data_IF_551842533851
#
_entry.id   IF_551842533851
#
_cell.length_a   1.000
_cell.length_b   1.000
_cell.length_c   1.000
_cell.angle_alpha   90.00
_cell.angle_beta   90.00
_cell.angle_gamma   90.00
#
_symmetry.space_group_name_H-M   'P 1'
#
loop_
_entity.id
_entity.type
_entity.pdbx_description
1 polymer ?
#
# COMPACT_ATOMS: atom_id res chain seq x y z
N UNK A 1 -22.08 -45.13 -0.90
CA UNK A 1 -21.14 -44.47 -0.39
C UNK A 1 -20.02 -44.41 -0.85
N UNK A 2 -19.18 -44.15 -1.97
CA UNK A 2 -18.18 -44.03 -2.21
C UNK A 2 -17.84 -43.03 -3.23
N UNK A 3 -17.69 -41.91 -3.03
CA UNK A 3 -17.52 -40.64 -3.80
C UNK A 3 -16.45 -39.45 -3.40
N UNK A 4 -16.12 -39.83 -1.83
CA UNK A 4 -15.53 -38.37 -1.37
C UNK A 4 -14.01 -38.95 -0.90
N UNK A 5 -13.56 -39.98 -1.09
CA UNK A 5 -12.07 -39.94 -0.79
C UNK A 5 -11.07 -39.61 -1.87
N UNK A 6 -11.35 -39.58 -3.22
CA UNK A 6 -10.08 -39.08 -4.08
C UNK A 6 -9.92 -37.57 -4.59
N UNK A 7 -10.70 -37.14 -3.97
CA UNK A 7 -9.68 -35.68 -3.32
C UNK A 7 -8.99 -35.00 -2.67
N UNK A 8 -8.10 -35.97 -1.94
CA UNK A 8 -7.22 -35.85 -0.96
C UNK A 8 -5.91 -36.60 -1.39
N UNK A 9 -5.40 -36.95 -2.61
CA UNK A 9 -4.31 -37.80 -2.75
C UNK A 9 -3.17 -37.10 -3.62
N UNK A 10 -3.42 -35.63 -4.56
CA UNK A 10 -2.77 -35.41 -5.03
C UNK A 10 -1.68 -34.36 -4.12
N UNK A 11 -0.70 -35.22 -4.02
CA UNK A 11 1.04 -34.29 -3.27
C UNK A 11 1.35 -35.13 -2.57
N UNK A 12 1.12 -36.19 -2.53
CA UNK A 12 2.36 -36.95 -2.11
C UNK A 12 3.03 -37.13 -3.65
N UNK A 13 4.38 -36.66 -3.45
CA UNK A 13 5.44 -35.74 -4.42
C UNK A 13 6.43 -35.14 -4.00
N UNK A 14 6.79 -35.37 -2.61
CA UNK A 14 7.66 -34.54 -2.08
C UNK A 14 9.70 -34.68 -3.08
N UNK A 15 9.85 -36.11 -3.60
CA UNK A 15 10.69 -36.24 -4.29
C UNK A 15 11.11 -35.48 -5.41
N UNK A 16 9.72 -35.36 -6.54
CA UNK A 16 9.85 -35.31 -7.55
C UNK A 16 9.67 -33.92 -7.48
N UNK A 17 9.22 -33.35 -6.75
CA UNK A 17 8.94 -31.48 -6.45
C UNK A 17 10.59 -30.71 -6.22
N UNK A 18 11.13 -31.58 -5.25
CA UNK A 18 12.58 -31.42 -4.60
C UNK A 18 13.55 -31.19 -6.37
N UNK A 19 13.55 -32.51 -7.05
CA UNK A 19 14.20 -32.51 -8.34
C UNK A 19 13.68 -32.10 -9.31
N UNK A 20 12.46 -31.06 -9.47
CA UNK A 20 12.15 -30.31 -10.26
C UNK A 20 12.86 -29.18 -9.74
N UNK A 21 12.88 -28.46 -8.39
CA UNK A 21 13.35 -27.31 -8.24
C UNK A 21 14.67 -27.13 -8.29
N UNK A 22 15.65 -28.13 -8.72
CA UNK A 22 16.85 -28.04 -9.40
C UNK A 22 17.11 -28.05 -10.98
N UNK A 23 15.80 -28.07 -11.62
CA UNK A 23 15.92 -27.59 -12.89
C UNK A 23 16.40 -26.31 -13.80
N UNK A 24 16.99 -26.14 -14.30
CA UNK A 24 16.80 -24.17 -14.22
C UNK A 24 15.53 -23.88 -15.55
N UNK A 25 15.04 -24.71 -15.83
CA UNK A 25 13.61 -23.96 -17.05
C UNK A 25 12.41 -25.16 -15.84
N UNK A 26 12.22 -24.98 -14.73
CA UNK A 26 10.91 -25.58 -14.21
C UNK A 26 9.69 -25.73 -15.20
N UNK A 27 9.78 -24.49 -15.31
CA UNK A 27 8.17 -24.18 -16.64
C UNK A 27 8.52 -24.59 -17.44
N UNK A 28 9.40 -24.91 -18.22
CA UNK A 28 9.91 -25.81 -19.74
C UNK A 28 10.01 -27.61 -19.00
N UNK A 29 10.55 -27.46 -18.29
CA UNK A 29 10.24 -29.12 -17.95
C UNK A 29 9.02 -29.46 -17.11
N UNK A 30 7.98 -28.63 -16.34
CA UNK A 30 6.65 -29.39 -16.77
C UNK A 30 6.04 -29.08 -17.75
N UNK A 31 5.88 -27.80 -18.73
CA UNK A 31 5.85 -27.98 -20.26
C UNK A 31 6.04 -28.67 -20.91
N UNK A 32 7.21 -29.42 -20.59
CA UNK A 32 7.66 -30.60 -21.88
C UNK A 32 7.30 -32.20 -20.96
N UNK A 33 7.19 -32.34 -19.63
CA UNK A 33 6.88 -33.58 -18.92
C UNK A 33 5.66 -34.16 -18.84
N UNK A 34 4.97 -32.95 -18.33
CA UNK A 34 3.63 -33.00 -18.50
C UNK A 34 2.70 -34.14 -19.36
N UNK A 35 2.29 -34.75 -20.02
CA UNK A 35 1.32 -35.16 -20.84
C UNK A 35 0.36 -34.49 -21.11
N UNK A 36 -0.09 -33.71 -22.04
CA UNK A 36 -0.92 -32.98 -23.31
C UNK A 36 -2.46 -32.87 -22.37
N UNK A 37 -3.36 -34.20 -21.72
CA UNK A 37 -4.43 -34.04 -20.95
C UNK A 37 -3.91 -33.27 -19.92
N UNK A 38 -3.01 -33.44 -19.34
CA UNK A 38 -2.80 -32.80 -17.59
C UNK A 38 -2.13 -31.40 -18.12
N UNK A 39 -1.27 -31.00 -18.93
CA UNK A 39 -1.33 -29.51 -19.30
C UNK A 39 -2.63 -28.63 -18.91
N UNK A 40 -3.65 -29.12 -19.94
CA UNK A 40 -4.88 -28.36 -20.12
C UNK A 40 -5.92 -28.48 -18.67
N UNK A 41 -5.13 -28.83 -17.63
CA UNK A 41 -6.09 -29.16 -15.96
C UNK A 41 -5.22 -27.87 -15.10
N UNK A 42 -4.03 -27.30 -15.43
CA UNK A 42 -2.87 -26.27 -14.61
C UNK A 42 -3.31 -24.97 -15.32
N UNK A 43 -3.90 -24.25 -14.56
CA UNK A 43 -4.21 -23.46 -14.59
C UNK A 43 -3.01 -22.75 -14.78
N UNK A 44 -2.92 -21.50 -15.91
CA UNK A 44 -1.72 -20.70 -16.29
C UNK A 44 -1.43 -19.93 -15.04
N UNK A 45 -1.97 -19.15 -14.18
CA UNK A 45 -1.13 -18.64 -13.29
C UNK A 45 -0.74 -19.61 -12.28
N UNK A 46 -1.06 -20.87 -11.84
CA UNK A 46 -0.25 -21.41 -11.28
C UNK A 46 1.12 -22.15 -11.63
N UNK A 47 0.90 -21.78 -13.57
CA UNK A 47 2.36 -22.28 -14.03
C UNK A 47 3.64 -20.92 -13.47
N UNK A 48 2.91 -19.89 -14.24
CA UNK A 48 3.49 -18.41 -13.84
C UNK A 48 4.64 -18.85 -12.31
N UNK A 49 3.23 -18.64 -11.35
CA UNK A 49 3.36 -18.68 -10.13
C UNK A 49 4.73 -19.97 -9.68
N UNK A 50 4.51 -21.20 -10.15
CA UNK A 50 6.06 -22.24 -10.36
C UNK A 50 7.37 -21.67 -11.15
N UNK A 51 6.94 -20.92 -12.06
CA UNK A 51 8.12 -20.19 -12.87
C UNK A 51 8.95 -19.35 -12.07
N UNK A 52 8.10 -18.40 -11.52
CA UNK A 52 8.67 -17.31 -10.43
C UNK A 52 9.54 -17.87 -9.44
N UNK A 53 8.74 -19.25 -8.55
CA UNK A 53 9.77 -19.53 -7.36
C UNK A 53 11.18 -20.57 -8.05
N UNK A 54 10.71 -21.08 -9.10
CA UNK A 54 12.17 -21.53 -9.64
C UNK A 54 13.14 -20.48 -10.00
N UNK A 55 12.94 -19.44 -10.55
CA UNK A 55 13.88 -18.34 -10.80
C UNK A 55 14.06 -17.70 -9.54
N UNK A 56 13.65 -17.47 -8.60
CA UNK A 56 14.27 -17.15 -7.03
C UNK A 56 14.76 -17.94 -6.58
N UNK A 57 14.55 -19.74 -6.62
CA UNK A 57 15.75 -20.67 -5.94
C UNK A 57 16.79 -20.55 -6.80
N UNK A 58 16.89 -21.02 -8.51
CA UNK A 58 18.23 -20.29 -8.50
C UNK A 58 18.86 -19.07 -8.51
N UNK A 59 18.41 -17.98 -8.09
CA UNK A 59 18.93 -16.57 -8.00
C UNK A 59 19.52 -16.68 -6.57
N UNK A 60 18.86 -17.70 -5.08
CA UNK A 60 19.34 -18.11 -4.11
C UNK A 60 20.56 -19.05 -4.21
N UNK A 61 20.14 -20.13 -4.95
CA UNK A 61 21.39 -20.70 -5.31
C UNK A 61 23.19 -20.27 -5.47
N UNK A 62 22.50 -19.59 -6.60
CA UNK A 62 23.65 -18.29 -6.78
C UNK A 62 24.23 -17.58 -6.08
N UNK A 63 23.40 -16.81 -4.70
CA UNK A 63 23.81 -16.61 -3.38
C UNK A 63 24.76 -17.47 -2.62
N UNK A 64 23.98 -18.38 -2.53
CA UNK A 64 24.60 -19.13 -2.17
C UNK A 64 26.14 -19.83 -2.37
N UNK A 65 26.48 -19.64 -3.72
CA UNK A 65 27.45 -20.37 -4.37
C UNK A 65 28.51 -18.56 -4.06
N UNK A 66 28.09 -17.72 -4.25
CA UNK A 66 28.79 -16.68 -3.87
C UNK A 66 29.42 -16.19 -2.41
N UNK A 67 28.84 -17.19 -1.66
CA UNK A 67 28.82 -16.91 -0.22
C UNK A 67 28.55 -15.98 0.86
N UNK A 68 27.25 -15.72 0.19
CA UNK A 68 26.13 -14.40 -0.04
C UNK A 68 25.96 -15.13 2.03
N UNK A 69 25.28 -13.53 2.81
CA UNK A 69 24.72 -14.08 4.20
C UNK A 69 23.32 -15.20 3.86
N UNK A 70 22.49 -16.12 4.74
CA UNK A 70 21.72 -16.76 5.12
C UNK A 70 20.80 -16.13 4.56
N UNK A 71 19.70 -16.14 3.56
CA UNK A 71 18.57 -15.72 3.79
C UNK A 71 17.73 -16.32 5.27
N UNK A 72 16.78 -14.64 5.77
CA UNK A 72 16.10 -15.07 6.77
C UNK A 72 15.41 -15.74 6.81
N UNK A 73 14.87 -15.64 5.15
CA UNK A 73 13.34 -16.06 4.84
C UNK A 73 13.45 -17.76 4.10
N UNK A 74 14.38 -18.73 4.55
CA UNK A 74 14.31 -19.92 3.72
C UNK A 74 13.01 -20.30 3.92
N UNK A 75 12.75 -21.11 2.54
CA UNK A 75 11.61 -22.37 2.44
C UNK A 75 12.05 -23.27 3.56
N UNK A 76 11.14 -23.52 4.21
CA UNK A 76 11.18 -24.91 5.04
C UNK A 76 10.66 -25.76 4.00
N UNK A 77 10.98 -26.48 3.84
CA UNK A 77 11.02 -28.34 3.17
C UNK A 77 9.28 -28.49 4.03
N UNK A 78 8.69 -29.23 2.50
CA UNK A 78 7.05 -29.07 3.54
C UNK A 78 5.90 -28.19 3.25
N UNK A 79 6.38 -26.93 3.14
CA UNK A 79 5.25 -25.93 3.20
C UNK A 79 4.93 -25.14 1.77
N UNK A 80 4.95 -25.84 0.50
CA UNK A 80 4.80 -25.31 -0.65
C UNK A 80 3.04 -25.57 -1.08
N UNK A 81 2.38 -25.62 -0.03
CA UNK A 81 0.76 -25.19 -0.53
C UNK A 81 0.41 -23.83 -0.96
N UNK A 82 1.61 -23.50 -2.31
CA UNK A 82 1.41 -22.17 -2.84
C UNK A 82 0.19 -21.96 -3.07
N UNK A 83 -0.69 -21.75 -2.79
CA UNK A 83 -1.96 -20.84 -4.04
C UNK A 83 -1.50 -19.40 -4.75
N UNK A 84 -1.90 -19.61 -5.94
CA UNK A 84 -1.63 -18.25 -6.53
C UNK A 84 -1.54 -16.95 -5.70
N UNK A 85 -2.87 -17.08 -5.08
CA UNK A 85 -3.01 -15.75 -4.16
C UNK A 85 -1.95 -15.27 -3.02
N UNK A 86 -1.01 -16.11 -2.59
CA UNK A 86 -0.15 -16.21 -1.80
C UNK A 86 1.42 -15.90 -2.19
N UNK A 87 1.24 -16.17 -3.52
CA UNK A 87 2.26 -16.14 -4.00
C UNK A 87 3.34 -14.56 -3.77
N UNK A 88 2.76 -13.46 -4.13
CA UNK A 88 3.37 -12.30 -3.87
C UNK A 88 4.03 -11.93 -2.46
N UNK A 89 2.97 -12.58 -1.52
CA UNK A 89 3.13 -12.03 -0.50
C UNK A 89 4.62 -13.40 0.49
N UNK A 90 4.74 -14.30 -0.46
CA UNK A 90 5.84 -15.23 -0.09
C UNK A 90 7.22 -15.01 -1.28
N UNK A 91 6.90 -14.48 -2.16
CA UNK A 91 8.05 -14.04 -3.06
C UNK A 91 8.50 -12.35 -2.74
N UNK A 92 8.01 -11.88 -2.85
CA UNK A 92 7.99 -10.12 -2.45
C UNK A 92 8.89 -10.36 -0.98
N UNK A 93 9.38 -10.74 -0.08
CA UNK A 93 9.94 -10.67 0.82
C UNK A 93 11.14 -10.82 0.96
N UNK A 94 11.01 -12.27 -0.14
CA UNK A 94 12.55 -12.92 -0.17
C UNK A 94 13.55 -12.24 -1.23
N UNK A 95 12.85 -11.66 -2.59
CA UNK A 95 13.05 -10.97 -3.61
C UNK A 95 14.08 -9.75 -2.75
N UNK A 96 13.33 -8.99 -1.75
CA UNK A 96 13.95 -7.98 -0.88
C UNK A 96 15.01 -8.45 -0.46
N UNK A 97 14.42 -9.37 0.40
CA UNK A 97 16.23 -10.20 1.41
C UNK A 97 17.25 -10.43 0.19
N UNK A 98 16.92 -11.03 -0.67
CA UNK A 98 18.18 -11.24 -1.50
C UNK A 98 18.92 -9.93 -2.33
N UNK A 99 17.94 -8.54 -2.46
CA UNK A 99 18.40 -7.38 -2.88
C UNK A 99 19.53 -7.23 -1.65
N UNK A 100 19.22 -7.08 -0.64
CA UNK A 100 19.58 -6.25 0.03
C UNK A 100 20.79 -6.96 0.83
N UNK A 101 20.98 -8.19 0.49
CA UNK A 101 21.87 -9.05 0.88
C UNK A 101 23.19 -8.96 -0.47
N UNK A 102 23.23 -8.48 -1.60
CA UNK A 102 23.90 -8.97 -2.81
C UNK A 102 24.29 -7.65 -3.47
N UNK A 103 23.09 -6.90 -3.08
CA UNK A 103 23.61 -4.99 -3.58
C UNK A 103 25.14 -4.71 -3.32
N UNK A 104 26.02 -4.66 -2.55
CA UNK A 104 27.39 -4.67 -2.42
C UNK A 104 28.25 -5.74 -2.94
N UNK A 105 27.90 -7.30 -2.74
CA UNK A 105 28.67 -8.51 -3.03
C UNK A 105 28.64 -8.71 -4.20
N UNK A 106 27.16 -8.53 -5.05
CA UNK A 106 27.29 -9.38 -6.05
C UNK A 106 25.90 -8.77 -7.23
N UNK A 107 26.22 -7.26 -7.29
CA UNK A 107 25.01 -6.17 -7.81
C UNK A 107 24.48 -6.84 -9.17
N UNK A 108 24.91 -7.51 -10.04
CA UNK A 108 24.43 -8.01 -10.48
C UNK A 108 23.40 -8.90 -10.41
N UNK A 109 23.46 -9.74 -9.20
CA UNK A 109 22.57 -10.36 -8.83
C UNK A 109 21.30 -9.60 -8.21
N UNK A 110 21.95 -8.60 -7.54
CA UNK A 110 20.65 -7.49 -6.76
C UNK A 110 19.41 -7.11 -8.10
N UNK A 111 20.69 -6.52 -9.42
CA UNK A 111 19.57 -6.11 -10.53
C UNK A 111 18.81 -7.21 -10.72
N UNK A 112 19.12 -8.68 -11.24
CA UNK A 112 18.15 -9.34 -11.25
C UNK A 112 16.96 -9.90 -10.68
N UNK A 113 17.69 -9.68 -9.04
CA UNK A 113 16.44 -10.24 -8.07
C UNK A 113 15.61 -8.77 -8.11
N UNK A 114 15.94 -7.82 -8.66
CA UNK A 114 15.71 -6.31 -8.60
C UNK A 114 14.27 -6.51 -9.79
N UNK A 115 14.60 -6.78 -10.91
CA UNK A 115 14.18 -6.81 -11.92
C UNK A 115 12.77 -7.98 -11.98
N UNK A 116 12.96 -9.05 -10.80
CA UNK A 116 11.92 -10.03 -11.09
C UNK A 116 10.65 -9.53 -9.38
N UNK A 117 11.40 -8.44 -8.87
CA UNK A 117 10.91 -7.25 -7.80
C UNK A 117 10.32 -6.57 -8.61
N UNK A 118 10.04 -6.01 -9.22
CA UNK A 118 9.82 -5.28 -10.15
C UNK A 118 8.69 -5.49 -11.19
N UNK A 119 9.13 -6.62 -12.10
CA UNK A 119 7.62 -7.76 -12.34
C UNK A 119 6.58 -7.86 -11.12
N UNK A 120 7.37 -8.47 -10.36
CA UNK A 120 5.89 -9.10 -9.16
C UNK A 120 4.97 -7.96 -8.93
N UNK A 121 5.83 -6.79 -8.54
CA UNK A 121 4.72 -5.65 -8.40
C UNK A 121 3.79 -5.15 -8.67
N UNK A 122 4.51 -4.94 -10.55
CA UNK A 122 3.61 -4.53 -11.73
C UNK A 122 2.06 -5.41 -11.80
N UNK A 123 2.42 -7.20 -11.47
CA UNK A 123 1.03 -7.45 -11.23
C UNK A 123 -0.10 -6.87 -10.47
N UNK A 124 0.73 -6.70 -9.44
CA UNK A 124 -0.34 -6.08 -8.17
C UNK A 124 -0.27 -5.07 -8.16
N UNK A 125 -0.16 -3.95 -9.41
CA UNK A 125 -0.32 -2.28 -9.63
C UNK A 125 -2.07 -2.34 -9.54
N UNK A 126 -2.22 -1.42 -8.92
CA UNK A 126 -3.77 -0.94 -9.10
C UNK A 126 -4.18 0.39 -10.18
N UNK A 127 -4.01 0.68 -11.23
CA UNK A 127 -4.16 1.64 -12.05
C UNK A 127 -4.09 2.80 -11.62
N UNK A 128 -3.44 3.75 -11.04
CA UNK A 128 -4.55 5.22 -10.49
C UNK A 128 -5.43 5.87 -11.95
N UNK A 129 -6.80 6.20 -11.43
CA UNK A 129 -7.69 6.67 -12.07
C UNK A 129 -6.97 7.14 -13.29
N UNK A 130 -7.33 6.66 -14.41
CA UNK A 130 -7.14 7.22 -15.88
C UNK A 130 -8.01 8.73 -16.46
N UNK A 131 -8.24 9.38 -15.45
CA UNK A 131 -8.81 10.75 -14.78
C UNK A 131 -8.02 11.91 -14.45
N UNK A 132 -6.50 11.59 -14.74
CA UNK A 132 -5.52 12.95 -14.35
C UNK A 132 -5.82 14.20 -15.41
N UNK A 133 -7.38 13.30 -16.43
CA UNK A 133 -7.41 14.31 -17.54
C UNK A 133 -7.57 15.79 -16.99
N UNK A 134 -7.86 16.85 -16.32
CA UNK A 134 -8.52 17.77 -16.17
C UNK A 134 -7.67 18.29 -14.75
N UNK A 135 -6.66 19.49 -15.40
CA UNK A 135 -5.74 20.57 -14.98
C UNK A 135 -4.54 20.42 -14.22
N UNK A 136 -3.75 20.17 -14.95
CA UNK A 136 -2.23 20.43 -14.38
C UNK A 136 -1.78 21.39 -15.71
N UNK A 137 -2.64 22.44 -16.22
CA UNK A 137 -2.30 23.82 -17.00
C UNK A 137 -1.46 24.47 -15.88
N UNK A 138 -0.42 24.23 -16.51
CA UNK A 138 1.09 25.22 -16.62
C UNK A 138 0.22 26.49 -17.28
N UNK A 139 0.58 27.69 -15.73
CA UNK A 139 0.65 29.38 -16.32
C UNK A 139 1.53 28.80 -16.98
N UNK A 140 2.09 28.95 -18.42
CA UNK A 140 3.55 30.24 -19.20
C UNK A 140 3.26 31.27 -18.61
N UNK A 141 4.67 31.73 -18.57
CA UNK A 141 5.27 32.87 -18.74
C UNK A 141 4.34 34.25 -17.98
N UNK A 142 4.37 34.38 -16.66
CA UNK A 142 4.48 36.01 -16.49
C UNK A 142 5.68 36.65 -16.63
N UNK A 143 6.01 37.97 -17.94
CA UNK A 143 6.93 39.11 -17.66
C UNK A 143 5.71 39.94 -16.51
N UNK A 144 7.15 40.65 -16.34
CA UNK A 144 6.94 41.59 -14.67
C UNK A 144 6.32 42.83 -15.20
N UNK A 145 4.93 43.57 -14.69
CA UNK A 145 6.02 44.84 -14.56
C UNK A 145 4.11 45.42 -13.66
N UNK A 146 4.39 46.21 -12.40
CA UNK A 146 4.18 47.67 -11.92
C UNK A 146 2.51 47.51 -11.80
N UNK A 147 1.79 47.99 -10.52
CA UNK A 147 0.86 48.60 -10.32
C UNK A 147 0.37 48.82 -8.92
N UNK A 148 0.67 49.33 -7.96
CA UNK A 148 0.35 49.67 -6.69
C UNK A 148 -1.69 50.28 -6.67
N UNK A 149 -1.83 49.57 -5.88
CA UNK A 149 -2.91 50.14 -5.57
C UNK A 149 -3.91 49.24 -4.21
N UNK A 150 -4.17 50.24 -2.73
CA UNK A 150 -5.11 49.40 -1.65
C UNK A 150 -6.17 50.23 -1.98
N UNK A 151 -7.67 49.96 -1.88
CA UNK A 151 -8.28 50.61 -1.08
C UNK A 151 -9.35 49.70 0.29
N UNK A 152 -9.06 50.08 1.11
CA UNK A 152 -9.49 50.21 2.28
C UNK A 152 -10.74 49.28 3.02
N UNK A 153 -11.17 48.83 4.07
CA UNK A 153 -12.10 48.67 4.68
C UNK A 153 -13.76 48.92 4.79
N UNK A 154 -14.61 48.07 4.65
CA UNK A 154 -15.70 48.62 4.75
C UNK A 154 -16.42 47.50 5.95
N UNK A 155 -17.18 47.49 6.78
CA UNK A 155 -17.94 47.25 8.02
C UNK A 155 -19.44 48.11 7.71
N UNK A 156 -20.28 47.38 8.50
CA UNK A 156 -21.35 47.72 9.45
C UNK A 156 -22.01 47.38 10.44
N UNK A 157 -21.55 47.29 11.87
CA UNK A 157 -22.65 47.47 12.54
C UNK A 157 -24.04 47.47 12.43
N UNK A 158 -24.64 46.40 13.45
CA UNK A 158 -24.68 46.57 15.00
C UNK A 158 -26.46 47.36 15.18
N UNK A 159 -27.66 46.31 14.99
CA UNK A 159 -28.42 47.01 15.68
C UNK A 159 -28.80 45.45 16.95
N UNK A 160 -28.56 45.72 18.27
CA UNK A 160 -29.17 45.84 19.53
C UNK A 160 -30.93 45.29 19.65
N UNK A 161 -30.14 44.31 20.72
CA UNK A 161 -31.44 43.21 21.35
C UNK A 161 -32.46 44.29 22.55
N UNK A 162 -32.85 43.55 23.41
CA UNK A 162 -33.80 42.75 23.47
C UNK A 162 -35.14 42.53 24.12
N UNK A 163 -35.55 41.22 24.49
CA UNK A 163 -36.63 41.35 25.50
C UNK A 163 -36.97 39.54 25.55
N UNK A 164 -36.65 38.74 26.70
CA UNK A 164 -37.09 38.11 27.61
C UNK A 164 -37.83 38.39 28.28
N UNK A 165 -38.60 38.13 29.67
CA UNK A 165 -39.46 36.74 29.52
C UNK A 165 -40.72 36.62 29.56
N UNK A 166 -41.58 35.58 29.82
CA UNK A 166 -42.48 35.02 30.72
C UNK A 166 -42.82 33.95 31.02
N UNK A 167 -43.09 33.95 32.37
CA UNK A 167 -42.62 32.50 33.31
C UNK A 167 -44.60 32.09 33.22
N UNK A 168 -44.70 30.73 33.17
CA UNK A 168 -45.71 30.23 33.82
C UNK A 168 -45.07 29.20 34.92
N UNK A 169 -44.74 29.03 36.06
CA UNK A 169 -45.17 28.04 37.52
C UNK A 169 -46.72 27.29 37.66
N UNK A 170 -46.79 26.39 38.67
CA UNK A 170 -46.92 24.94 38.28
C UNK A 170 -48.17 24.48 38.96
N UNK A 171 -48.11 23.05 39.32
CA UNK A 171 -48.91 22.49 40.30
C UNK A 171 -49.32 21.41 40.02
N UNK A 172 -49.98 20.00 40.76
CA UNK A 172 -48.73 18.99 41.22
C UNK A 172 -49.06 17.38 41.32
N UNK A 173 -47.94 17.04 41.20
CA UNK A 173 -48.33 15.47 41.49
C UNK A 173 -47.31 14.58 42.30
N UNK A 174 -47.11 14.11 43.49
CA UNK A 174 -46.37 13.49 44.43
C UNK A 174 -46.65 12.04 44.37
N UNK A 175 -45.39 11.35 43.54
CA UNK A 175 -45.31 9.93 44.04
C UNK A 175 -43.86 9.51 44.12
N UNK A 176 -43.04 9.30 45.04
CA UNK A 176 -42.08 8.28 45.51
C UNK A 176 -40.81 8.43 44.53
N UNK A 177 -39.77 8.11 44.76
CA UNK A 177 -38.55 7.76 43.86
C UNK A 177 -38.33 6.13 43.29
N UNK A 178 -38.69 5.78 42.06
CA UNK A 178 -38.27 4.83 41.57
C UNK A 178 -36.42 4.83 41.24
N UNK A 179 -36.06 3.99 42.41
CA UNK A 179 -34.54 3.83 41.62
C UNK A 179 -34.51 2.78 40.66
N UNK A 180 -34.32 3.33 39.28
CA UNK A 180 -34.39 2.07 38.21
C UNK A 180 -32.63 1.39 38.69
N UNK A 181 -31.98 0.74 38.10
CA UNK A 181 -30.98 0.50 38.34
C UNK A 181 -30.25 0.71 36.84
N UNK A 182 -29.03 1.33 37.00
CA UNK A 182 -28.06 1.81 36.66
C UNK A 182 -27.50 0.72 35.21
N UNK A 183 -28.65 0.87 34.02
CA UNK A 183 -27.83 0.26 33.03
C UNK A 183 -27.37 1.57 32.34
N UNK A 184 -26.18 1.02 32.57
CA UNK A 184 -24.87 1.91 31.19
C UNK A 184 -25.48 1.06 29.87
N UNK A 185 -25.86 1.92 29.30
CA UNK A 185 -26.45 1.87 27.60
C UNK A 185 -25.03 0.80 26.82
N UNK A 186 -25.44 -0.16 26.34
CA UNK A 186 -24.02 -1.08 26.11
C UNK A 186 -23.18 -0.16 24.58
N UNK A 187 -22.28 0.16 25.22
CA UNK A 187 -21.32 1.17 24.20
C UNK A 187 -21.81 1.25 22.90
N UNK A 188 -22.30 1.95 22.42
CA UNK A 188 -23.54 2.15 21.46
C UNK A 188 -21.81 1.84 20.04
N UNK A 189 -22.47 0.65 19.59
CA UNK A 189 -20.47 0.30 18.76
C UNK A 189 -21.24 1.11 17.32
N UNK A 190 -21.02 2.28 17.66
CA UNK A 190 -21.18 3.58 16.51
C UNK A 190 -20.28 3.08 15.44
N UNK A 191 -21.84 2.99 14.59
CA UNK A 191 -21.23 2.36 13.27
C UNK A 191 -20.32 3.51 12.64
N UNK A 192 -19.36 2.48 11.82
CA UNK A 192 -18.54 3.65 11.01
C UNK A 192 -19.15 4.46 10.11
N UNK A 193 -19.18 5.89 9.51
CA UNK A 193 -19.58 6.73 8.78
C UNK A 193 -18.99 6.01 7.50
N UNK A 194 -20.61 5.67 6.28
CA UNK A 194 -20.42 5.26 4.98
C UNK A 194 -19.37 6.30 4.36
N UNK A 195 -18.58 5.40 3.08
CA UNK A 195 -17.24 5.82 2.46
C UNK A 195 -18.38 6.73 1.77
N UNK A 196 -17.62 8.45 2.33
CA UNK A 196 -18.60 9.36 1.23
C UNK A 196 -17.83 8.95 -0.43
N UNK A 197 -18.49 10.37 -1.20
CA UNK A 197 -17.74 9.90 -2.63
C UNK A 197 -16.72 11.26 -2.51
N UNK A 198 -17.40 12.67 -1.48
CA UNK A 198 -15.75 13.39 -1.55
C UNK A 198 -14.98 13.30 -2.12
N UNK A 199 -14.09 14.29 -2.50
CA UNK A 199 -12.51 14.30 -2.29
C UNK A 199 -11.67 15.31 -1.84
N UNK A 200 -12.64 16.56 -1.17
CA UNK A 200 -11.83 17.56 -0.50
C UNK A 200 -11.81 17.10 1.39
N UNK A 201 -10.53 17.43 1.58
CA UNK A 201 -9.88 17.01 2.94
C UNK A 201 -11.08 17.36 4.20
N UNK A 202 -11.79 18.77 4.03
CA UNK A 202 -12.26 19.02 4.99
C UNK A 202 -13.81 17.95 4.86
N UNK A 203 -14.21 17.38 4.59
CA UNK A 203 -15.50 16.79 4.13
C UNK A 203 -15.23 15.02 4.94
N UNK A 204 -13.55 14.68 4.60
CA UNK A 204 -13.03 13.19 5.22
C UNK A 204 -12.51 13.21 5.86
N UNK A 205 -12.15 14.64 6.86
CA UNK A 205 -11.08 14.26 8.17
C UNK A 205 -11.63 13.46 9.19
N UNK A 206 -13.05 13.58 9.34
CA UNK A 206 -13.51 12.39 10.74
C UNK A 206 -13.93 11.16 10.28
N UNK A 207 -13.83 11.08 8.54
CA UNK A 207 -14.28 9.49 8.54
C UNK A 207 -13.18 9.51 8.65
N UNK A 208 -11.98 9.58 8.03
CA UNK A 208 -10.77 9.04 8.27
C UNK A 208 -9.95 8.88 9.36
N UNK A 209 -10.63 9.86 10.31
CA UNK A 209 -10.06 9.45 12.06
C UNK A 209 -11.03 8.23 12.26
N UNK A 210 -12.47 8.29 12.18
CA UNK A 210 -12.63 7.17 12.39
C UNK A 210 -12.77 5.97 11.95
N UNK A 211 -12.58 5.82 10.91
CA UNK A 211 -11.94 5.03 10.29
C UNK A 211 -10.18 3.90 10.37
N UNK A 212 -9.52 4.80 10.57
CA UNK A 212 -8.08 4.82 11.51
C UNK A 212 -8.62 3.95 12.68
N UNK A 213 -9.18 4.67 13.33
CA UNK A 213 -9.58 3.80 15.02
C UNK A 213 -9.91 2.87 15.00
N UNK A 214 -10.82 2.60 13.88
CA UNK A 214 -11.95 1.31 13.91
C UNK A 214 -11.53 -0.03 13.18
N UNK A 215 -9.98 0.70 12.65
CA UNK A 215 -9.22 -0.76 11.69
C UNK A 215 -8.38 -1.74 12.47
N UNK A 216 -9.00 -2.83 12.17
CA UNK A 216 -8.50 -4.37 12.74
C UNK A 216 -7.65 -4.65 11.82
N UNK A 217 -6.28 -4.98 12.50
CA UNK A 217 -5.50 -5.63 11.48
C UNK A 217 -5.76 -7.57 11.80
N UNK A 218 -5.69 -7.79 10.58
CA UNK A 218 -6.77 -9.32 10.41
C UNK A 218 -4.90 -10.48 10.57
N UNK A 219 -5.28 -11.57 11.23
CA UNK A 219 -4.77 -12.46 11.58
C UNK A 219 -4.11 -12.92 10.80
N UNK A 220 -4.49 -13.41 9.85
CA UNK A 220 -4.04 -14.21 8.51
C UNK A 220 -2.77 -13.29 7.93
N UNK A 221 -3.07 -11.92 8.22
CA UNK A 221 -1.98 -11.51 7.13
C UNK A 221 -0.49 -10.74 8.18
N UNK A 222 -0.83 -11.55 9.02
CA UNK A 222 0.40 -11.12 10.65
C UNK A 222 1.58 -10.96 9.78
N UNK A 223 2.25 -12.49 9.30
CA UNK A 223 3.24 -12.36 8.82
C UNK A 223 3.74 -11.54 7.93
N UNK A 224 3.15 -11.14 6.66
CA UNK A 224 3.09 -9.97 6.16
C UNK A 224 3.55 -8.73 6.70
N UNK A 225 2.23 -7.95 7.90
CA UNK A 225 2.25 -7.30 8.14
C UNK A 225 3.79 -6.96 8.74
N UNK A 226 4.02 -8.02 9.62
CA UNK A 226 5.45 -8.05 10.60
C UNK A 226 6.42 -7.58 9.50
N UNK A 227 6.74 -8.35 8.51
CA UNK A 227 7.37 -7.86 7.36
C UNK A 227 7.26 -6.58 7.11
N UNK A 228 6.41 -5.80 7.24
CA UNK A 228 6.30 -4.50 6.70
C UNK A 228 6.82 -3.69 7.58
N UNK A 229 6.08 -3.92 8.53
CA UNK A 229 6.45 -2.69 10.08
C UNK A 229 8.61 -2.90 10.02
N UNK A 230 8.87 -4.40 10.19
CA UNK A 230 10.13 -4.31 10.34
C UNK A 230 10.95 -3.62 9.30
N UNK A 231 10.97 -3.63 7.61
CA UNK A 231 11.52 -3.01 6.69
C UNK A 231 11.45 -1.50 7.32
N UNK A 232 10.04 -1.10 7.48
CA UNK A 232 10.07 0.52 7.56
C UNK A 232 10.44 0.81 8.89
N UNK A 233 10.74 -0.14 9.83
CA UNK A 233 12.28 0.46 10.66
C UNK A 233 12.92 0.32 10.47
N UNK A 234 13.97 -0.72 10.00
CA UNK A 234 15.24 -0.82 9.36
C UNK A 234 15.75 0.50 8.71
N UNK A 235 14.92 0.81 7.78
CA UNK A 235 15.07 1.76 7.02
C UNK A 235 14.96 3.59 6.90
N UNK A 236 13.68 3.33 9.11
CA UNK A 236 14.03 4.74 9.34
C UNK A 236 14.67 5.52 9.07
N UNK A 237 16.19 5.52 9.84
CA UNK A 237 17.21 6.47 9.50
C UNK A 237 17.19 6.89 8.34
N UNK A 238 16.81 6.32 7.06
CA UNK A 238 16.95 6.99 5.77
C UNK A 238 15.80 7.53 5.43
N UNK A 239 14.44 7.42 6.06
CA UNK A 239 13.35 7.98 5.79
C UNK A 239 13.06 9.13 6.49
N UNK A 240 13.78 9.68 7.59
CA UNK A 240 13.96 10.73 8.48
C UNK A 240 14.81 12.03 7.73
N UNK A 241 16.20 11.25 7.15
CA UNK A 241 17.19 12.32 6.77
C UNK A 241 16.15 13.15 5.26
N UNK A 242 15.36 11.91 4.93
CA UNK A 242 14.96 12.59 3.31
C UNK A 242 13.51 13.45 3.80
N UNK A 243 12.69 13.22 5.10
CA UNK A 243 11.74 12.99 5.71
C UNK A 243 11.86 14.97 6.22
N UNK A 244 13.36 15.04 7.33
CA UNK A 244 13.50 16.58 7.13
C UNK A 244 13.41 17.64 6.20
N UNK A 245 14.38 17.21 4.63
CA UNK A 245 14.87 18.24 4.44
C UNK A 245 13.36 18.72 3.54
N UNK A 246 12.44 17.97 3.67
CA UNK A 246 10.78 18.20 3.46
C UNK A 246 9.84 18.63 3.94
N UNK A 247 10.12 18.50 5.68
CA UNK A 247 9.38 18.54 6.46
C UNK A 247 8.14 17.62 6.46
N UNK A 248 8.29 16.70 6.57
CA UNK A 248 7.64 14.99 5.75
C UNK A 248 7.57 14.03 7.07
N UNK A 249 6.96 13.57 7.73
CA UNK A 249 7.19 12.30 8.28
C UNK A 249 7.80 11.30 7.39
N UNK A 250 8.82 10.58 8.42
CA UNK A 250 9.24 9.68 8.06
C UNK A 250 8.38 8.25 7.57
N UNK A 251 7.34 8.54 8.48
CA UNK A 251 6.00 7.19 8.54
C UNK A 251 5.38 7.08 7.25
N UNK A 252 5.04 8.54 6.73
CA UNK A 252 4.18 8.55 5.18
C UNK A 252 5.40 8.26 4.14
N UNK A 253 6.65 8.71 4.04
CA UNK A 253 7.23 8.21 3.15
C UNK A 253 8.04 6.63 3.43
N UNK A 254 7.82 6.04 4.19
CA UNK A 254 7.66 4.70 4.32
C UNK A 254 6.50 3.73 3.62
N UNK A 255 5.34 4.37 4.10
CA UNK A 255 4.28 4.19 3.32
C UNK A 255 3.95 3.63 1.60
N UNK A 256 4.45 5.31 1.09
CA UNK A 256 4.76 5.37 -0.07
C UNK A 256 5.74 4.12 -0.90
N UNK A 257 7.01 4.17 -0.28
CA UNK A 257 7.99 2.90 -0.36
C UNK A 257 7.34 1.75 -0.49
N UNK A 258 6.55 1.21 0.50
CA UNK A 258 6.10 -0.05 0.81
C UNK A 258 5.03 -0.23 -0.62
N UNK A 259 4.39 0.47 -0.71
CA UNK A 259 2.85 0.26 -1.56
C UNK A 259 3.68 1.08 -2.92
N UNK A 260 4.80 1.49 -3.39
CA UNK A 260 5.27 2.00 -4.81
C UNK A 260 6.15 0.78 -5.45
N UNK A 261 6.78 0.23 -4.17
CA UNK A 261 8.45 -0.17 -4.83
C UNK A 261 8.50 -1.53 -4.02
N UNK A 262 7.77 -1.96 -2.84
CA UNK A 262 8.06 -3.31 -1.65
C UNK A 262 9.32 -2.44 -1.21
N UNK A 263 9.36 -1.22 -0.89
CA UNK A 263 10.62 -0.87 -0.01
C UNK A 263 12.46 -1.04 -0.63
N UNK A 264 12.17 -1.54 -2.01
CA UNK A 264 13.55 -1.58 -3.22
C UNK A 264 13.94 0.18 -2.94
N UNK A 265 15.05 -0.05 -2.67
CA UNK A 265 16.15 1.48 -2.66
C UNK A 265 16.25 1.92 -3.90
N UNK A 266 16.35 0.50 -4.89
CA UNK A 266 17.14 0.17 -6.11
C UNK A 266 15.83 0.65 -7.52
N UNK A 267 14.86 0.81 -7.08
CA UNK A 267 13.46 1.34 -7.69
C UNK A 267 13.33 3.24 -7.49
N UNK A 268 12.55 3.53 -8.20
CA UNK A 268 12.01 5.15 -8.34
C UNK A 268 10.15 4.91 -7.13
N UNK A 269 10.92 6.10 -6.07
CA UNK A 269 9.50 6.24 -5.46
C UNK A 269 8.54 6.70 -6.27
N UNK A 270 8.20 7.11 -7.23
CA UNK A 270 7.15 7.70 -7.81
C UNK A 270 6.12 6.35 -8.33
N UNK A 271 6.80 5.15 -8.77
CA UNK A 271 5.61 4.55 -9.32
C UNK A 271 6.48 2.64 -9.05
N UNK A 272 7.55 2.75 -8.72
CA UNK A 272 8.09 1.49 -8.72
C UNK A 272 8.89 1.15 -9.63
N UNK A 273 8.96 2.04 -10.72
CA UNK A 273 10.21 1.80 -12.06
C UNK A 273 11.85 1.34 -11.25
N UNK A 274 12.14 0.11 -12.43
CA UNK A 274 13.21 -0.15 -12.11
C UNK A 274 13.98 -0.12 -13.09
N UNK A 275 15.56 -0.32 -13.60
CA UNK A 275 15.92 0.08 -12.61
C UNK A 275 16.64 2.02 -12.48
N UNK A 276 17.01 2.48 -11.15
CA UNK A 276 17.28 3.85 -11.17
C UNK A 276 18.16 4.25 -12.22
N UNK A 277 19.14 3.26 -13.00
CA UNK A 277 20.06 4.03 -14.07
C UNK A 277 19.18 4.81 -14.92
N UNK A 278 17.49 4.20 -14.87
CA UNK A 278 16.66 4.47 -16.21
C UNK A 278 16.28 5.49 -15.05
N UNK A 279 14.66 6.30 -16.22
CA UNK A 279 14.49 7.54 -16.19
C UNK A 279 12.49 6.49 -16.06
N UNK A 280 12.01 7.00 -15.00
CA UNK A 280 10.48 6.35 -14.94
C UNK A 280 10.06 6.14 -16.19
N UNK A 281 9.19 5.10 -16.57
CA UNK A 281 8.21 4.87 -17.87
C UNK A 281 7.01 4.84 -17.87
N UNK A 282 6.77 4.38 -16.67
CA UNK A 282 5.16 4.91 -15.62
C UNK A 282 4.96 5.79 -15.63
N UNK A 283 3.40 6.81 -15.59
CA UNK A 283 3.10 7.45 -14.87
C UNK A 283 3.65 8.05 -13.75
N UNK A 284 3.99 8.79 -13.08
CA UNK A 284 4.67 9.56 -14.37
C UNK A 284 6.01 9.85 -14.86
N UNK A 285 5.93 9.55 -16.56
CA UNK A 285 6.81 9.13 -17.05
C UNK A 285 8.02 10.34 -17.59
N UNK A 286 9.34 9.98 -17.66
CA UNK A 286 10.43 10.60 -17.50
C UNK A 286 10.79 11.38 -16.10
N UNK A 287 11.24 10.88 -15.19
CA UNK A 287 10.89 11.40 -14.28
C UNK A 287 12.27 10.87 -13.69
N UNK A 288 12.94 11.20 -12.64
CA UNK A 288 13.34 12.85 -12.50
C UNK A 288 13.57 13.84 -13.87
N UNK A 289 13.31 15.11 -14.01
CA UNK A 289 13.76 15.83 -15.17
C UNK A 289 15.23 15.97 -15.43
N UNK A 290 15.79 16.00 -14.55
CA UNK A 290 17.31 16.15 -14.79
C UNK A 290 17.42 14.83 -13.96
N UNK A 291 18.21 13.66 -14.56
CA UNK A 291 18.65 12.68 -13.94
C UNK A 291 19.98 12.07 -14.82
N UNK A 292 21.18 12.67 -14.35
CA UNK A 292 22.45 13.06 -14.29
C UNK A 292 22.94 12.61 -12.44
N UNK A 293 24.13 11.82 -12.64
CA UNK A 293 24.30 11.28 -11.22
C UNK A 293 24.77 12.40 -10.23
N UNK A 294 24.34 12.22 -8.87
CA UNK A 294 23.90 10.96 -8.40
C UNK A 294 22.15 10.32 -8.84
N UNK A 295 22.36 8.72 -9.45
CA UNK A 295 20.91 8.72 -9.94
C UNK A 295 20.46 7.51 -8.64
N UNK A 296 20.13 8.20 -7.40
CA UNK A 296 19.98 6.93 -6.27
C UNK A 296 18.47 7.71 -5.83
N UNK A 297 17.54 6.76 -5.17
CA UNK A 297 16.67 6.81 -4.29
C UNK A 297 16.24 7.60 -3.74
N UNK A 298 17.40 8.82 -3.37
CA UNK A 298 17.20 9.97 -2.27
C UNK A 298 17.04 10.79 -3.58
N UNK A 299 17.21 11.14 -4.31
CA UNK A 299 17.54 11.92 -5.62
C UNK A 299 16.25 11.71 -6.29
N UNK A 300 15.36 10.09 -6.75
CA UNK A 300 14.35 10.31 -7.09
C UNK A 300 13.22 10.40 -6.17
N UNK A 301 13.27 10.06 -4.93
CA UNK A 301 12.41 10.61 -3.97
C UNK A 301 12.18 11.60 -3.90
N UNK A 302 13.18 12.92 -3.70
CA UNK A 302 12.65 14.11 -3.63
C UNK A 302 12.49 14.66 -4.91
N UNK A 303 12.06 14.25 -5.94
CA UNK A 303 11.35 14.60 -7.29
C UNK A 303 9.99 14.11 -7.04
N UNK A 304 9.67 13.07 -6.77
CA UNK A 304 8.43 12.42 -6.07
C UNK A 304 7.60 13.20 -5.20
N UNK A 305 8.13 13.22 -4.42
CA UNK A 305 7.44 14.15 -2.92
C UNK A 305 7.41 15.53 -3.49
N UNK A 306 8.35 16.15 -4.36
CA UNK A 306 7.59 17.43 -4.98
C UNK A 306 6.74 17.37 -6.12
N UNK A 307 7.15 16.73 -6.93
CA UNK A 307 5.82 16.74 -7.53
C UNK A 307 4.37 16.72 -7.28
N UNK A 308 3.84 15.59 -6.90
CA UNK A 308 3.41 15.18 -5.64
C UNK A 308 2.21 16.59 -5.06
N UNK A 309 3.14 17.80 -4.91
CA UNK A 309 2.88 19.04 -3.82
C UNK A 309 3.25 18.59 -1.60
N UNK A 310 3.90 17.52 -1.70
CA UNK A 310 4.04 16.88 -0.31
C UNK A 310 5.12 18.01 0.49
N UNK A 311 6.21 18.30 -0.29
CA UNK A 311 6.97 19.21 0.13
C UNK A 311 6.26 20.70 0.92
N UNK A 312 7.02 20.72 1.86
CA UNK A 312 6.79 22.14 2.74
C UNK A 312 5.09 21.78 3.62
N UNK A 313 4.10 21.35 3.06
CA UNK A 313 3.24 20.85 3.89
C UNK A 313 3.11 20.86 5.34
N UNK A 314 2.66 21.37 6.19
CA UNK A 314 2.60 21.38 7.69
C UNK A 314 1.46 20.56 8.49
N UNK A 315 0.49 20.41 7.59
CA UNK A 315 -0.50 19.77 8.46
C UNK A 315 0.05 17.84 8.50
N UNK A 316 0.20 17.30 9.13
CA UNK A 316 0.57 15.60 9.10
C UNK A 316 -0.31 14.31 10.03
N UNK A 317 -1.32 15.23 10.34
CA UNK A 317 -2.12 14.57 11.02
C UNK A 317 -2.78 13.50 10.81
N UNK A 318 -2.99 12.14 11.05
CA UNK A 318 -3.79 10.72 10.34
C UNK A 318 -4.31 10.96 9.68
N UNK A 319 -5.78 11.75 9.63
CA UNK A 319 -6.79 11.92 8.69
C UNK A 319 -5.89 12.49 7.52
N UNK A 320 -5.05 13.26 7.68
CA UNK A 320 -4.24 13.92 6.28
C UNK A 320 -3.00 13.07 5.85
N UNK A 321 -2.60 12.31 6.33
CA UNK A 321 -1.79 11.21 5.94
C UNK A 321 -2.72 10.26 4.96
N UNK A 322 -3.38 10.17 5.47
CA UNK A 322 -4.95 9.37 4.72
C UNK A 322 -5.08 9.95 3.54
N UNK A 323 -5.35 11.10 3.59
CA UNK A 323 -5.54 11.66 2.31
C UNK A 323 -4.98 11.82 0.93
N UNK A 324 -3.69 12.02 1.83
CA UNK A 324 -2.61 12.35 0.82
C UNK A 324 -2.24 10.78 -0.06
N UNK A 325 -1.60 9.66 1.00
CA UNK A 325 -1.50 8.29 0.30
C UNK A 325 -3.17 8.06 -1.01
N UNK A 326 -4.26 8.29 -0.57
CA UNK A 326 -5.01 8.16 -1.56
C UNK A 326 -5.18 9.06 -2.48
N UNK A 327 -4.47 10.34 -2.14
CA UNK A 327 -4.42 11.44 -3.28
C UNK A 327 -3.51 10.62 -4.34
N UNK A 328 -2.45 10.17 -3.90
CA UNK A 328 -1.24 9.53 -4.78
C UNK A 328 -1.26 8.49 -5.07
N UNK A 329 -2.35 7.48 -4.99
CA UNK A 329 -2.83 6.28 -5.88
C UNK A 329 -4.47 6.69 -6.60
N UNK A 330 -4.54 8.07 -6.08
CA UNK A 330 -6.17 8.56 -6.42
C UNK A 330 -7.36 8.24 -6.08
N UNK A 331 -8.63 8.75 -6.34
CA UNK A 331 -10.07 8.65 -5.22
C UNK A 331 -11.21 8.16 -5.96
N UNK A 332 -10.41 6.95 -6.73
CA UNK A 332 -11.77 6.14 -8.00
C UNK A 332 -12.60 5.42 -7.04
N UNK A 333 -11.80 4.87 -6.06
CA UNK A 333 -13.20 4.27 -5.39
C UNK A 333 -13.80 5.05 -4.54
N UNK A 334 -13.36 6.07 -4.06
CA UNK A 334 -14.61 7.20 -3.33
C UNK A 334 -15.88 7.42 -4.08
N UNK A 335 -15.23 7.78 -5.34
CA UNK A 335 -16.51 7.95 -6.62
C UNK A 335 -17.44 6.92 -6.51
N UNK A 336 -17.26 5.66 -6.53
CA UNK A 336 -17.89 4.38 -6.51
C UNK A 336 -18.09 4.16 -5.50
N UNK A 337 -17.90 4.98 -3.90
CA UNK A 337 -19.03 4.43 -2.87
C UNK A 337 -17.97 3.57 -1.72
N UNK A 338 -16.60 3.46 -1.92
CA UNK A 338 -15.89 2.29 -1.88
C UNK A 338 -14.79 2.36 -1.51
N UNK A 339 -14.19 1.82 0.25
CA UNK A 339 -12.92 1.56 0.64
C UNK A 339 -11.77 1.40 -0.11
N UNK A 340 -10.63 2.45 -0.18
CA UNK A 340 -9.65 2.16 -0.81
C UNK A 340 -8.89 0.91 -0.97
N UNK A 341 -8.28 -0.07 -1.08
CA UNK A 341 -7.47 -0.97 -1.15
C UNK A 341 -5.78 -0.81 -0.83
N UNK A 342 -5.63 0.31 -1.25
CA UNK A 342 -4.24 1.12 -1.19
C UNK A 342 -4.14 1.76 -0.06
N UNK A 343 -5.55 1.75 0.82
CA UNK A 343 -5.38 2.39 2.23
C UNK A 343 -5.62 1.05 3.16
N UNK A 344 -6.83 0.44 2.91
CA UNK A 344 -7.11 -0.38 3.93
C UNK A 344 -7.09 -2.30 3.57
N UNK A 345 -6.41 -2.25 2.52
CA UNK A 345 -6.05 -3.79 2.33
C UNK A 345 -5.35 -3.98 3.70
N UNK A 346 -5.57 -5.66 4.44
CA UNK A 346 -5.26 -6.35 5.12
C UNK A 346 -5.92 -6.27 6.67
N UNK A 347 -6.75 -5.06 6.23
CA UNK A 347 -7.84 -4.90 7.48
C UNK A 347 -9.06 -5.24 7.41
N UNK A 348 -9.76 -4.75 8.66
CA UNK A 348 -11.20 -5.37 8.71
C UNK A 348 -12.14 -4.56 7.35
N UNK A 349 -11.40 -3.37 7.43
CA UNK A 349 -12.23 -1.84 6.33
C UNK A 349 -12.50 -2.45 5.27
N UNK A 350 -11.43 -3.76 4.63
CA UNK A 350 -11.30 -3.82 3.29
C UNK A 350 -11.81 -5.64 3.48
N UNK A 351 -12.64 -6.19 2.50
CA UNK A 351 -12.63 -7.14 1.54
C UNK A 351 -12.10 -7.66 0.44
N UNK A 352 -12.59 -7.17 -0.84
CA UNK A 352 -12.60 -7.10 -1.87
C UNK A 352 -12.76 -6.01 -2.64
N UNK A 353 -12.80 -6.43 -4.14
CA UNK A 353 -13.17 -4.74 -5.08
C UNK A 353 -11.87 -4.10 -5.21
N UNK A 354 -11.40 -4.14 -6.31
CA UNK A 354 -10.10 -3.85 -6.76
C UNK A 354 -10.55 -3.77 -8.26
N UNK A 355 -9.46 -2.56 -8.87
CA UNK A 355 -9.37 -1.71 -10.56
C UNK A 355 -7.93 -2.96 -10.63
N UNK A 356 -8.78 -3.66 -11.80
CA UNK A 356 -7.45 -4.94 -11.93
C UNK A 356 -6.68 -4.57 -13.20
N UNK A 357 -7.87 -3.10 -13.93
CA UNK A 357 -6.98 -2.38 -15.26
C UNK A 357 -7.85 -0.81 -15.29
N UNK A 358 -7.40 0.15 -16.03
CA UNK A 358 -7.83 1.04 -16.32
C UNK A 358 -9.48 1.32 -16.44
N UNK A 359 -10.47 1.57 -15.49
CA UNK A 359 -11.68 1.99 -15.47
C UNK A 359 -12.46 0.31 -14.92
N UNK A 360 -11.54 -0.73 -15.00
CA UNK A 360 -12.35 -2.32 -14.84
C UNK A 360 -12.08 -2.44 -13.37
N UNK A 361 -13.13 -2.53 -12.86
CA UNK A 361 -13.08 -2.72 -11.45
C UNK A 361 -13.76 -3.96 -11.46
N UNK A 362 -13.02 -5.32 -10.75
CA UNK A 362 -13.34 -6.43 -10.79
C UNK A 362 -13.82 -6.39 -8.45
N UNK A 363 -15.19 -6.78 -8.64
CA UNK A 363 -15.56 -7.39 -7.70
C UNK A 363 -15.01 -8.16 -6.62
N UNK A 364 -14.70 -9.48 -7.44
CA UNK A 364 -14.32 -10.36 -6.83
C UNK A 364 -12.36 -10.10 -6.48
N UNK A 365 -12.11 -9.47 -7.06
CA UNK A 365 -10.34 -8.95 -6.73
C UNK A 365 -10.08 -8.79 -5.42
N UNK A 366 -8.85 -9.32 -5.16
CA UNK A 366 -8.46 -8.90 -3.72
C UNK A 366 -6.67 -8.58 -3.90
N UNK A 367 -6.75 -7.07 -3.16
CA UNK A 367 -5.16 -6.87 -3.12
C UNK A 367 -4.43 -7.95 -2.63
N UNK A 368 -3.56 -7.97 -2.67
CA UNK A 368 -2.38 -8.35 -2.58
C UNK A 368 -0.96 -8.19 -1.47
N UNK A 369 -1.17 -6.54 -1.60
CA UNK A 369 -1.02 -5.56 -0.84
C UNK A 369 -1.03 -5.27 0.29
N UNK A 370 -0.06 -4.88 1.62
CA UNK A 370 -0.53 -4.37 2.63
C UNK A 370 -0.54 -2.56 2.33
N UNK A 371 -2.23 -2.46 2.86
CA UNK A 371 -2.50 -0.98 2.48
C UNK A 371 -1.83 -0.27 3.29
N UNK A 372 -1.60 0.97 2.97
CA UNK A 372 -1.02 2.15 3.59
C UNK A 372 -1.73 2.92 4.98
N UNK A 373 -3.03 2.90 5.28
CA UNK A 373 -3.34 2.51 6.15
C UNK A 373 -3.29 2.36 7.46
N UNK A 374 -2.99 0.94 6.95
CA UNK A 374 -2.57 -0.49 7.98
C UNK A 374 -1.12 -0.34 8.04
N UNK A 375 -0.05 -0.04 7.17
CA UNK A 375 1.00 0.38 7.60
C UNK A 375 1.56 1.23 8.50
N UNK A 376 0.46 2.59 8.74
CA UNK A 376 0.56 3.67 9.50
C UNK A 376 -0.20 3.16 10.56
N UNK A 377 -0.87 1.85 10.90
CA UNK A 377 -1.64 1.27 11.96
C UNK A 377 -0.70 0.60 12.85
N UNK A 378 0.32 0.26 11.69
CA UNK A 378 1.10 -0.95 12.64
C UNK A 378 2.07 -0.56 13.57
N UNK A 379 2.58 0.85 13.07
CA UNK A 379 3.75 1.94 13.69
C UNK A 379 2.98 2.68 15.11
N UNK A 380 1.28 3.41 14.53
CA UNK A 380 0.38 3.52 15.44
C UNK A 380 0.45 2.85 17.01
N UNK A 381 0.14 1.00 16.39
CA UNK A 381 -0.13 0.36 17.63
C UNK A 381 2.03 -0.08 18.25
N UNK A 382 2.36 0.02 17.39
CA UNK A 382 4.38 0.23 17.90
C UNK A 382 4.40 1.23 18.68
N UNK A 383 3.64 2.22 18.56
CA UNK A 383 4.29 3.57 19.42
C UNK A 383 5.32 4.61 18.66
N UNK A 384 4.75 4.21 17.39
CA UNK A 384 6.19 4.95 17.07
C UNK A 384 5.37 5.83 15.60
N UNK A 385 4.08 6.23 15.55
CA UNK A 385 3.43 7.34 14.70
C UNK A 385 3.67 8.26 16.09
N UNK A 386 4.11 9.63 15.55
CA UNK A 386 4.48 10.64 16.53
C UNK A 386 3.09 11.10 17.02
#
# INVERSE_FOLDING_TARGET
MQSRSDRRQFLTGGAAMAAALAAPDLRGVLESKLPAPLRSLVPGEALEAVGLIGEIAQLEQQAKALRLPASPLSFHEGQLQVSPDQLYQIAMPRLVALIDRSERRAPLLAERAGGLLAKLHRSEYDPPDAWFGESLSSPASAQANAGLSFPSAYRPARLAAPLLPEEVEPQPVITGPIELPGTTPPPIETALPPVTTAIKFDALADEYAAWFAAARLRPEYKESTDWHLAQMKQARPRYERLGKRFAIPWAFIAAIHGLEASFNFRAHLHNGDFPLSQRTRQVPAGRPSVWLPPSDWESSAADALRLLGFAGQSDWSVPRMLHRLEAYNGFGYRRAGRASPYLWSFSSLYSRGKFVADGKFDPNARSKQCGGAVMLKLLDLAGELG
#
